data_IF_316370046207
#
_entry.id   IF_316370046207
#
_cell.length_a   1.000
_cell.length_b   1.000
_cell.length_c   1.000
_cell.angle_alpha   90.00
_cell.angle_beta   90.00
_cell.angle_gamma   90.00
#
_symmetry.space_group_name_H-M   'P 1'
#
loop_
_entity.id
_entity.type
_entity.pdbx_description
1 polymer ?
#
# COMPACT_ATOMS: atom_id res chain seq x y z
N UNK A 1 4.83 13.40 -16.42
CA UNK A 1 4.41 12.88 -15.53
C UNK A 1 5.77 13.47 -14.44
N UNK A 2 5.16 13.85 -13.53
CA UNK A 2 6.26 14.38 -12.51
C UNK A 2 6.73 13.02 -11.53
N UNK A 3 8.09 12.63 -11.97
CA UNK A 3 8.71 10.80 -11.26
C UNK A 3 8.09 11.32 -10.15
N UNK A 4 7.80 9.26 -9.75
CA UNK A 4 7.32 8.98 -8.02
C UNK A 4 8.51 9.59 -6.93
N UNK A 5 9.38 10.29 -7.25
CA UNK A 5 10.79 10.56 -6.00
C UNK A 5 10.41 11.91 -5.67
N UNK A 6 9.82 13.19 -6.96
CA UNK A 6 9.35 14.06 -6.93
C UNK A 6 8.14 13.92 -6.26
N UNK A 7 7.45 13.37 -6.17
CA UNK A 7 6.30 13.73 -5.71
C UNK A 7 5.80 13.30 -3.72
N UNK A 8 7.08 12.15 -3.72
CA UNK A 8 7.69 12.09 -2.17
C UNK A 8 8.19 13.12 -1.78
N UNK A 9 9.43 14.00 -2.86
CA UNK A 9 9.77 15.37 -1.77
C UNK A 9 8.41 16.28 -2.03
N UNK A 10 7.99 16.75 -2.40
CA UNK A 10 6.36 17.59 -2.60
C UNK A 10 5.61 17.18 -1.51
N UNK A 11 5.65 16.03 -1.02
CA UNK A 11 4.81 15.45 0.53
C UNK A 11 5.68 15.67 1.76
N UNK A 12 6.76 15.52 1.45
CA UNK A 12 8.02 15.75 2.07
C UNK A 12 7.82 17.44 3.09
N UNK A 13 7.39 18.44 1.62
CA UNK A 13 7.64 19.64 2.10
C UNK A 13 6.17 20.04 2.18
N UNK A 14 5.17 19.07 2.73
CA UNK A 14 3.76 20.44 2.72
C UNK A 14 3.26 20.36 1.39
N UNK A 15 3.54 20.18 -0.04
CA UNK A 15 3.12 21.00 -0.96
C UNK A 15 1.77 19.96 -1.85
N UNK A 16 1.81 18.69 -1.53
CA UNK A 16 0.87 17.46 -1.67
C UNK A 16 0.49 16.77 -0.63
N UNK A 17 -1.02 15.87 -0.65
CA UNK A 17 -1.32 15.29 0.45
C UNK A 17 -1.02 13.97 0.11
N UNK A 18 -0.55 12.98 1.28
CA UNK A 18 -0.88 11.62 1.15
C UNK A 18 -1.39 10.87 0.20
N UNK A 19 -2.66 11.32 0.32
CA UNK A 19 -3.72 10.86 -0.87
C UNK A 19 -3.35 10.90 -2.39
N UNK A 20 -2.84 12.20 -2.57
CA UNK A 20 -2.37 12.51 -4.24
C UNK A 20 -1.17 11.83 -4.32
N UNK A 21 -0.18 11.45 -2.97
CA UNK A 21 1.30 10.98 -3.52
C UNK A 21 0.56 9.24 -3.29
N UNK A 22 -0.11 8.57 -2.98
CA UNK A 22 -0.33 7.39 -3.14
C UNK A 22 -1.28 6.89 -4.20
N UNK A 23 -2.08 8.06 -4.55
CA UNK A 23 -2.50 7.66 -6.37
C UNK A 23 -1.27 7.84 -6.95
N UNK A 24 -0.33 8.73 -6.51
CA UNK A 24 0.87 8.21 -7.97
C UNK A 24 1.60 7.24 -7.85
N UNK A 25 2.00 6.44 -6.76
CA UNK A 25 2.30 5.14 -6.60
C UNK A 25 0.95 4.06 -6.67
N UNK A 26 0.03 4.34 -7.23
CA UNK A 26 -0.81 3.93 -7.69
C UNK A 26 -0.96 3.43 -9.55
N UNK A 27 -0.50 4.53 -9.80
CA UNK A 27 -0.76 4.83 -11.08
C UNK A 27 0.53 4.46 -12.08
N UNK A 28 1.52 3.68 -11.30
CA UNK A 28 3.11 3.55 -12.10
C UNK A 28 2.81 2.89 -13.08
N UNK A 29 3.36 2.04 -13.75
CA UNK A 29 3.63 1.76 -15.46
C UNK A 29 3.96 -0.06 -15.15
N UNK A 30 4.87 0.33 -14.46
CA UNK A 30 5.68 -0.60 -14.07
C UNK A 30 6.36 -0.22 -12.10
N UNK A 31 5.52 -0.65 -11.83
CA UNK A 31 5.72 -0.56 -10.20
C UNK A 31 6.69 -0.36 -9.58
N UNK A 32 6.87 -2.10 -9.56
CA UNK A 32 8.12 -2.99 -8.87
C UNK A 32 9.51 -2.45 -9.29
N UNK A 33 10.09 -2.01 -10.19
CA UNK A 33 11.41 -1.60 -10.77
C UNK A 33 11.27 -0.08 -10.15
N UNK A 34 10.31 1.03 -10.47
CA UNK A 34 10.24 2.50 -10.07
C UNK A 34 9.93 1.95 -8.52
N UNK A 35 9.38 1.47 -7.75
CA UNK A 35 9.54 1.77 -6.33
C UNK A 35 10.95 1.07 -5.67
N UNK A 36 11.63 0.15 -6.37
CA UNK A 36 12.84 0.07 -6.27
C UNK A 36 14.05 0.92 -5.94
N UNK A 37 14.20 1.79 -7.50
CA UNK A 37 14.56 2.44 -7.24
C UNK A 37 14.92 3.95 -6.70
N UNK A 38 13.07 4.15 -6.09
CA UNK A 38 12.95 5.16 -5.25
C UNK A 38 13.35 4.95 -3.99
N UNK A 39 13.29 3.48 -3.34
CA UNK A 39 13.74 3.25 -2.05
C UNK A 39 15.27 3.44 -2.03
N UNK A 40 16.05 2.89 -3.34
CA UNK A 40 17.90 3.40 -2.73
C UNK A 40 17.81 4.54 -3.28
N UNK A 41 17.43 5.95 -4.16
CA UNK A 41 17.27 7.53 -4.33
C UNK A 41 16.62 8.07 -2.69
N UNK A 42 15.99 7.28 -2.00
CA UNK A 42 15.52 7.64 -0.81
C UNK A 42 16.38 7.45 0.56
N UNK A 43 16.75 6.73 0.22
CA UNK A 43 17.82 6.10 1.13
C UNK A 43 19.81 6.09 1.10
N UNK A 44 19.91 6.61 -0.32
CA UNK A 44 20.78 7.43 -0.72
C UNK A 44 20.54 8.80 0.29
N UNK A 45 19.60 9.55 0.43
CA UNK A 45 19.30 11.09 0.77
C UNK A 45 19.40 11.27 2.61
N UNK A 46 18.77 10.24 2.91
CA UNK A 46 18.97 10.27 4.45
C UNK A 46 20.13 10.16 4.59
N UNK A 47 21.40 9.59 4.27
CA UNK A 47 22.61 9.29 4.68
C UNK A 47 23.05 10.84 4.30
N UNK A 48 22.73 11.55 3.22
CA UNK A 48 23.56 13.09 2.78
C UNK A 48 22.79 14.22 3.54
N UNK A 49 21.57 13.95 4.21
CA UNK A 49 21.22 15.18 5.03
C UNK A 49 20.90 15.44 6.47
N UNK A 50 21.06 13.90 6.89
CA UNK A 50 21.38 13.89 8.53
C UNK A 50 20.16 14.45 9.00
N UNK A 51 18.98 13.99 8.56
CA UNK A 51 17.59 13.70 9.19
C UNK A 51 17.32 12.57 10.33
N UNK A 52 18.42 12.58 11.33
CA UNK A 52 17.87 12.04 12.46
C UNK A 52 17.23 13.22 13.40
N UNK A 53 15.78 12.96 13.62
CA UNK A 53 15.44 13.71 14.90
C UNK A 53 13.81 13.17 15.01
N UNK A 54 13.66 12.68 16.37
CA UNK A 54 12.67 12.38 17.26
C UNK A 54 11.74 12.63 16.84
N UNK A 55 10.25 10.76 16.89
CA UNK A 55 8.99 11.01 17.18
C UNK A 55 9.51 9.70 17.13
N UNK A 56 10.33 8.86 17.75
CA UNK A 56 10.30 7.42 17.78
C UNK A 56 8.68 6.78 18.75
N UNK A 57 8.30 6.56 17.98
CA UNK A 57 6.54 5.81 17.90
C UNK A 57 7.12 4.41 18.77
N UNK A 58 6.34 4.50 19.79
CA UNK A 58 6.68 3.48 20.76
C UNK A 58 6.00 1.88 20.18
N UNK A 59 6.38 0.71 20.76
CA UNK A 59 5.78 -0.30 20.42
C UNK A 59 4.22 -0.53 19.72
N UNK A 60 3.85 0.39 20.64
CA UNK A 60 1.96 0.44 20.30
C UNK A 60 1.64 1.40 19.38
N UNK A 61 2.20 2.46 19.25
CA UNK A 61 2.09 3.44 18.03
C UNK A 61 2.39 2.91 17.14
N UNK A 62 3.46 2.11 16.95
CA UNK A 62 3.91 1.05 15.58
C UNK A 62 2.89 0.28 15.13
N UNK A 63 2.24 -0.59 16.57
CA UNK A 63 1.40 -1.51 15.67
C UNK A 63 0.33 -1.57 15.56
N UNK A 64 -0.43 -0.18 16.02
CA UNK A 64 -1.53 0.58 15.92
C UNK A 64 -1.66 1.22 14.51
N UNK A 65 -0.55 1.89 14.18
CA UNK A 65 -0.42 2.11 12.33
C UNK A 65 -0.34 1.31 11.30
N UNK A 66 0.49 0.50 11.58
CA UNK A 66 0.78 -0.57 10.49
C UNK A 66 -0.72 -1.83 10.81
N UNK A 67 -1.71 -1.89 11.53
CA UNK A 67 -2.86 -2.60 11.26
C UNK A 67 -3.63 -1.51 10.79
N UNK A 68 -3.23 -0.16 10.77
CA UNK A 68 -4.50 0.90 10.04
C UNK A 68 -4.26 0.59 8.56
N UNK A 69 -2.73 0.34 8.35
CA UNK A 69 -2.09 0.46 6.74
C UNK A 69 -3.17 0.08 5.50
N UNK A 70 -3.34 0.79 4.38
CA UNK A 70 -3.69 -0.49 3.45
C UNK A 70 -2.40 -0.28 2.73
N UNK A 71 -2.23 -2.24 2.29
CA UNK A 71 -1.10 -2.34 1.22
C UNK A 71 -1.22 -2.46 0.16
N UNK A 72 -0.17 -2.23 -0.77
CA UNK A 72 -0.21 -2.40 -2.01
C UNK A 72 1.45 -3.54 -2.43
N UNK A 73 1.14 -4.39 -3.36
CA UNK A 73 2.40 -5.20 -3.92
C UNK A 73 2.58 -5.49 -5.01
N UNK A 74 3.37 -5.40 -5.84
CA UNK A 74 3.86 -5.60 -7.12
C UNK A 74 4.94 -6.74 -7.34
N UNK A 75 4.59 -7.62 -7.64
CA UNK A 75 5.64 -9.03 -7.22
C UNK A 75 6.45 -8.75 -9.50
N UNK A 76 6.53 -7.72 -10.01
CA UNK A 76 7.09 -8.21 -11.07
C UNK A 76 7.47 -6.11 -11.61
N UNK A 77 8.34 -5.83 -12.09
CA UNK A 77 9.62 -6.68 -12.12
C UNK A 77 10.63 -7.11 -11.15
N UNK A 78 10.42 -6.83 -10.19
CA UNK A 78 10.86 -7.26 -8.27
C UNK A 78 9.50 -6.88 -7.54
N UNK A 79 10.09 -7.69 -6.34
CA UNK A 79 8.94 -8.03 -5.59
C UNK A 79 8.81 -6.34 -4.98
N UNK A 80 7.57 -5.81 -4.84
CA UNK A 80 8.15 -4.28 -4.00
C UNK A 80 6.74 -4.33 -3.12
N UNK A 81 6.60 -3.55 -1.94
CA UNK A 81 5.71 -3.35 -0.95
C UNK A 81 5.62 -1.78 -0.76
N UNK A 82 3.87 -1.87 -0.55
CA UNK A 82 4.15 -0.36 -0.59
C UNK A 82 2.76 -0.66 1.18
N UNK A 83 3.02 0.18 2.75
CA UNK A 83 2.29 0.54 2.88
C UNK A 83 1.90 1.94 3.62
N UNK A 84 0.76 2.16 3.34
CA UNK A 84 0.35 3.30 3.57
C UNK A 84 -1.11 3.54 4.55
N UNK A 85 -0.78 4.66 5.68
CA UNK A 85 -1.48 4.58 6.79
C UNK A 85 -1.31 6.35 7.54
N UNK A 86 -2.58 6.46 8.07
CA UNK A 86 -2.26 8.34 8.35
C UNK A 86 -1.22 8.86 8.80
N UNK A 87 -0.43 9.41 7.76
CA UNK A 87 0.47 10.26 8.13
C UNK A 87 1.75 9.89 7.85
N UNK A 88 2.12 8.07 7.02
CA UNK A 88 2.70 7.01 7.06
C UNK A 88 2.80 6.26 5.89
N UNK A 89 3.69 6.21 5.67
CA UNK A 89 4.18 5.83 4.06
C UNK A 89 5.32 4.49 4.40
N UNK A 90 5.55 3.55 3.81
CA UNK A 90 6.73 2.58 4.10
C UNK A 90 6.21 2.23 2.73
N UNK A 91 7.65 1.78 2.11
CA UNK A 91 8.46 1.16 0.88
C UNK A 91 9.08 -0.13 1.16
N UNK A 92 8.84 -1.05 0.29
CA UNK A 92 10.12 -1.94 0.45
C UNK A 92 10.00 -2.64 -0.29
N UNK A 93 11.22 -3.48 -0.79
CA UNK A 93 11.32 -4.57 -1.90
C UNK A 93 12.41 -5.80 -1.39
N UNK A 94 11.59 -5.73 0.25
CA UNK A 94 12.01 -6.91 1.02
C UNK A 94 13.48 -7.30 1.46
N UNK A 95 14.38 -6.21 0.61
CA UNK A 95 15.59 -6.35 0.52
C UNK A 95 16.20 -4.60 1.59
N UNK A 96 15.74 -3.59 0.85
CA UNK A 96 15.49 -2.51 1.43
C UNK A 96 14.22 -1.84 1.88
N UNK A 97 14.28 -0.74 2.37
CA UNK A 97 13.11 -0.36 2.77
C UNK A 97 13.33 1.23 3.23
N UNK A 98 12.15 1.94 3.00
CA UNK A 98 12.39 3.41 3.89
C UNK A 98 11.04 3.41 4.49
N UNK A 99 10.89 4.40 5.59
CA UNK A 99 9.50 4.77 6.19
C UNK A 99 9.90 6.14 5.89
N UNK A 100 8.64 6.51 5.43
CA UNK A 100 7.87 8.15 5.38
C UNK A 100 6.90 8.55 5.65
N UNK A 101 7.50 10.16 6.52
CA UNK A 101 6.78 10.67 7.53
C UNK A 101 6.97 12.02 6.64
N UNK A 102 5.54 12.76 7.04
CA UNK A 102 5.40 14.28 7.23
C UNK A 102 7.19 14.66 7.57
N UNK A 103 7.58 15.69 6.85
CA UNK A 103 9.03 16.33 7.04
C UNK A 103 9.95 15.13 7.82
N UNK A 104 10.09 13.71 7.38
CA UNK A 104 11.18 12.98 8.09
C UNK A 104 10.88 11.66 7.29
N UNK A 105 12.19 11.12 7.20
CA UNK A 105 12.34 10.19 6.55
C UNK A 105 13.57 9.41 6.75
N UNK A 106 13.08 7.81 6.84
CA UNK A 106 14.42 6.93 7.60
C UNK A 106 14.12 5.44 7.05
N UNK A 107 16.03 4.95 6.38
CA UNK A 107 15.24 3.43 5.79
C UNK A 107 15.45 2.93 6.97
N UNK A 108 14.85 1.83 6.95
CA UNK A 108 14.77 0.19 7.29
C UNK A 108 15.94 -0.38 7.47
N UNK A 109 16.03 -0.76 8.58
CA UNK A 109 17.38 -2.21 8.87
C UNK A 109 16.78 -3.24 7.82
N UNK A 110 17.89 -3.70 7.23
CA UNK A 110 17.25 -4.72 6.06
C UNK A 110 17.23 -6.23 6.78
N UNK A 111 17.43 -6.00 8.35
CA UNK A 111 16.28 -7.50 8.92
C UNK A 111 14.64 -7.24 8.98
N UNK A 112 14.22 -6.61 8.49
CA UNK A 112 12.85 -6.10 8.59
C UNK A 112 12.52 -5.86 7.38
N UNK A 113 13.16 -5.88 6.70
CA UNK A 113 12.53 -5.27 5.28
C UNK A 113 11.65 -6.64 4.65
N UNK A 114 11.65 -7.81 4.65
CA UNK A 114 10.95 -9.16 4.06
C UNK A 114 9.96 -8.91 4.86
N UNK A 115 10.14 -8.58 6.43
CA UNK A 115 8.61 -9.27 7.05
C UNK A 115 8.29 -7.59 7.26
N UNK A 116 8.13 -6.76 6.36
CA UNK A 116 7.25 -5.97 5.56
C UNK A 116 6.89 -6.17 4.83
N UNK A 117 7.72 -6.62 4.13
CA UNK A 117 7.22 -6.96 2.23
C UNK A 117 5.78 -8.20 2.51
N UNK A 118 6.11 -9.28 3.35
CA UNK A 118 4.98 -10.35 3.90
C UNK A 118 3.86 -9.75 4.29
N UNK A 119 4.40 -8.72 5.14
CA UNK A 119 3.07 -7.74 6.13
C UNK A 119 2.08 -7.36 4.88
N UNK A 120 2.65 -6.79 4.14
CA UNK A 120 1.83 -5.96 3.01
C UNK A 120 1.48 -6.96 1.94
N UNK A 121 1.71 -8.28 1.72
CA UNK A 121 1.55 -9.43 0.74
C UNK A 121 0.25 -9.66 1.82
N UNK A 122 0.28 -10.23 2.99
CA UNK A 122 -0.55 -10.87 3.83
C UNK A 122 -1.90 -10.01 3.69
N UNK A 123 -2.12 -8.17 4.06
CA UNK A 123 -2.81 -7.31 3.77
C UNK A 123 -3.62 -7.39 2.24
N UNK A 124 -2.90 -7.44 1.67
CA UNK A 124 -3.25 -7.46 0.09
C UNK A 124 -4.37 -8.73 -0.30
N UNK A 125 -3.55 -10.08 0.28
CA UNK A 125 -4.14 -11.35 0.30
C UNK A 125 -5.55 -11.07 0.99
N UNK A 126 -5.48 -11.06 2.28
CA UNK A 126 -6.66 -11.00 3.02
C UNK A 126 -7.68 -9.91 2.64
N UNK A 127 -7.21 -8.66 1.52
CA UNK A 127 -8.49 -7.80 1.08
C UNK A 127 -8.98 -8.59 -0.11
N UNK A 128 -8.32 -8.92 -0.59
CA UNK A 128 -8.52 -9.71 -1.88
C UNK A 128 -9.88 -11.14 -1.58
N UNK A 129 -9.27 -11.63 -0.46
CA UNK A 129 -10.28 -12.55 0.22
C UNK A 129 -11.51 -12.12 0.89
N UNK A 130 -11.54 -10.95 0.81
CA UNK A 130 -12.88 -10.19 1.52
C UNK A 130 -13.93 -9.95 0.58
N UNK A 131 -13.19 -9.19 -0.49
CA UNK A 131 -13.44 -9.20 -2.22
C UNK A 131 -14.39 -10.05 -2.85
N UNK A 132 -13.43 -11.45 -2.94
CA UNK A 132 -14.29 -12.53 -3.22
C UNK A 132 -15.29 -13.36 -2.65
N UNK A 133 -15.52 -13.09 -1.25
CA UNK A 133 -16.92 -13.71 -0.37
C UNK A 133 -17.88 -12.89 -0.92
N UNK A 134 -17.44 -10.68 -0.53
CA UNK A 134 -18.51 -10.23 -1.06
C UNK A 134 -19.26 -9.90 -2.30
N UNK A 135 -18.38 -10.57 -3.51
CA UNK A 135 -18.98 -10.70 -4.62
C UNK A 135 -19.75 -12.25 -4.43
N UNK A 136 -19.24 -13.16 -4.66
CA UNK A 136 -19.95 -14.17 -3.99
C UNK A 136 -21.65 -14.49 -3.30
N UNK A 137 -21.14 -13.16 -2.22
CA UNK A 137 -22.86 -13.47 -1.49
C UNK A 137 -23.33 -12.67 -2.63
N UNK A 138 -23.13 -11.65 -2.94
CA UNK A 138 -24.22 -10.88 -4.43
C UNK A 138 -25.04 -11.84 -5.54
N UNK A 139 -24.06 -12.64 -5.65
CA UNK A 139 -24.04 -13.76 -7.15
C UNK A 139 -25.23 -14.43 -6.11
N UNK A 140 -25.04 -15.05 -5.37
CA UNK A 140 -26.13 -15.92 -4.54
C UNK A 140 -27.04 -14.93 -3.84
N UNK A 141 -27.44 -13.99 -4.05
CA UNK A 141 -28.93 -12.90 -3.92
C UNK A 141 -29.31 -12.62 -5.42
N UNK A 142 -28.32 -12.67 -6.35
CA UNK A 142 -28.84 -12.62 -7.54
C UNK A 142 -29.36 -14.02 -8.05
N UNK A 143 -28.86 -14.71 -8.02
CA UNK A 143 -29.38 -16.12 -7.99
C UNK A 143 -31.06 -16.52 -6.80
N UNK A 144 -30.79 -16.19 -5.65
CA UNK A 144 -32.05 -16.28 -5.41
C UNK A 144 -32.84 -15.34 -5.63
N UNK A 145 -33.42 -14.38 -5.79
CA UNK A 145 -34.23 -13.29 -6.74
C UNK A 145 -34.35 -14.05 -7.87
N UNK A 146 -33.02 -13.81 -8.96
CA UNK A 146 -34.23 -14.78 -10.31
C UNK A 146 -34.71 -16.00 -10.14
N UNK A 147 -34.38 -16.91 -8.94
CA UNK A 147 -35.43 -18.20 -8.71
C UNK A 147 -36.59 -17.67 -7.88
N UNK A 148 -36.94 -16.57 -7.26
CA UNK A 148 -38.61 -16.49 -6.93
C UNK A 148 -39.16 -16.17 -7.99
N UNK A 149 -38.17 -15.08 -9.02
CA UNK A 149 -39.33 -14.79 -10.13
C UNK A 149 -39.79 -16.16 -10.88
N UNK A 150 -39.08 -17.06 -11.31
CA UNK A 150 -39.65 -18.15 -12.05
C UNK A 150 -40.96 -19.06 -11.41
N UNK A 151 -40.91 -18.93 -10.17
CA UNK A 151 -42.24 -19.99 -9.62
C UNK A 151 -43.65 -19.26 -9.81
N UNK A 152 -43.48 -17.73 -10.22
CA UNK A 152 -45.03 -17.11 -10.42
C UNK A 152 -45.23 -17.11 -11.71
N UNK A 153 -44.46 -18.04 -13.14
CA UNK A 153 -45.05 -17.82 -14.47
C UNK A 153 -45.87 -18.90 -14.67
N UNK A 154 -47.37 -18.12 -14.59
CA UNK A 154 -48.39 -19.35 -15.87
C UNK A 154 -47.89 -19.32 -17.14
N UNK A 155 -47.95 -20.77 -17.08
CA UNK A 155 -47.54 -21.07 -18.44
C UNK A 155 -48.59 -20.50 -19.19
N UNK A 156 -47.74 -20.27 -20.71
CA UNK A 156 -48.77 -19.59 -21.88
C UNK A 156 -49.32 -20.69 -22.52
N UNK A 157 -50.38 -20.66 -21.93
CA UNK A 157 -51.78 -20.93 -23.22
C UNK A 157 -51.78 -21.22 -24.67
#
# INVERSE_FOLDING_TARGET
MTGIIEQVRLWQRGETSLDELTHAFVGLDEPGGEVGAAITELCGDVGRTGNAQEGDWNSAEWRAALLGCRARTWPTPGPAGLLAGSGLLILTDGQQGVVLREGNQRCLPRAICPSLLLLAQTIVMADDALDAREVDTLRQQRTQATSTSLSEIDPIR
#
